data_IF_015216712205
#
_entry.id   IF_015216712205
#
_cell.length_a   1.000
_cell.length_b   1.000
_cell.length_c   1.000
_cell.angle_alpha   90.00
_cell.angle_beta   90.00
_cell.angle_gamma   90.00
#
_symmetry.space_group_name_H-M   'P 1'
#
loop_
_entity.id
_entity.type
_entity.pdbx_description
1 polymer ?
#
# COMPACT_ATOMS: atom_id res chain seq x y z
N UNK A 1 -17.41 7.38 -8.91
CA UNK A 1 -17.42 8.89 -7.64
C UNK A 1 -16.21 9.26 -6.85
N UNK A 2 -15.58 10.07 -6.42
CA UNK A 2 -14.86 11.02 -6.64
C UNK A 2 -14.65 10.35 -4.87
N UNK A 3 -12.74 10.30 -4.83
CA UNK A 3 -12.56 9.97 -3.29
C UNK A 3 -13.22 11.13 -2.37
N UNK A 4 -13.77 10.94 -1.27
CA UNK A 4 -13.91 12.11 -0.01
C UNK A 4 -12.30 12.18 0.62
N UNK A 5 -12.12 13.39 0.94
CA UNK A 5 -10.98 13.73 1.85
C UNK A 5 -11.29 14.94 2.47
N UNK A 6 -10.22 14.77 3.74
CA UNK A 6 -10.75 15.89 4.31
C UNK A 6 -10.45 17.32 4.08
N UNK A 7 -11.20 18.39 4.34
CA UNK A 7 -11.12 19.55 3.90
C UNK A 7 -9.80 20.42 4.34
N UNK A 8 -8.89 20.80 3.32
CA UNK A 8 -7.70 21.46 3.51
C UNK A 8 -6.25 20.47 3.29
N UNK A 9 -7.02 19.17 3.13
CA UNK A 9 -5.75 18.41 2.95
C UNK A 9 -4.42 18.65 1.75
N UNK A 10 -3.77 19.12 2.35
CA UNK A 10 -2.25 19.15 1.06
C UNK A 10 -2.15 18.36 -0.22
N UNK A 11 -2.65 17.11 -0.22
CA UNK A 11 -3.71 16.14 -1.64
C UNK A 11 -4.11 16.68 -2.55
N UNK A 12 -5.21 17.60 -1.71
CA UNK A 12 -5.91 18.19 -2.80
C UNK A 12 -6.07 18.88 -4.13
N UNK A 13 -4.84 19.84 -3.60
CA UNK A 13 -4.46 20.73 -4.83
C UNK A 13 -3.73 19.93 -5.64
N UNK A 14 -2.90 18.92 -5.22
CA UNK A 14 -1.82 18.09 -6.04
C UNK A 14 -3.01 17.35 -6.93
N UNK A 15 -4.07 16.71 -6.05
CA UNK A 15 -4.79 15.62 -7.49
C UNK A 15 -5.64 16.65 -8.28
N UNK A 16 -5.89 17.48 -7.84
CA UNK A 16 -6.83 18.77 -9.07
C UNK A 16 -6.11 19.51 -9.68
N UNK A 17 -5.27 19.70 -9.79
CA UNK A 17 -3.85 20.04 -10.44
C UNK A 17 -3.70 19.14 -11.37
N UNK A 18 -4.15 17.51 -11.77
CA UNK A 18 -3.95 16.34 -12.15
C UNK A 18 -5.14 16.51 -12.54
N UNK A 19 -6.02 17.17 -12.16
CA UNK A 19 -7.69 17.01 -13.00
C UNK A 19 -8.07 15.34 -12.30
N UNK A 20 -7.91 15.43 -11.80
CA UNK A 20 -8.06 13.97 -10.56
C UNK A 20 -9.55 15.16 -9.82
N UNK A 21 -10.66 14.50 -10.12
CA UNK A 21 -11.88 14.90 -9.54
C UNK A 21 -11.72 14.58 -7.90
N UNK A 22 -11.82 14.75 -6.78
CA UNK A 22 -11.45 15.05 -5.40
C UNK A 22 -13.10 15.66 -4.81
N UNK A 23 -13.97 14.88 -3.69
CA UNK A 23 -14.49 15.13 -3.23
C UNK A 23 -14.28 15.97 -1.52
N UNK A 24 -14.87 17.03 -1.14
CA UNK A 24 -14.59 17.73 0.11
C UNK A 24 -15.69 16.95 0.94
N UNK A 25 -15.05 16.89 2.41
CA UNK A 25 -16.31 16.39 3.47
C UNK A 25 -17.66 17.37 2.93
N UNK A 26 -16.69 18.37 3.28
CA UNK A 26 -18.49 19.56 3.06
C UNK A 26 -19.43 19.02 1.80
N UNK A 27 -18.64 19.07 0.35
CA UNK A 27 -19.48 18.19 -0.45
C UNK A 27 -20.05 16.97 -0.67
N UNK A 28 -19.72 16.15 0.12
CA UNK A 28 -19.96 14.59 0.36
C UNK A 28 -21.27 14.72 1.02
N UNK A 29 -21.48 15.66 2.10
CA UNK A 29 -22.19 15.83 2.95
C UNK A 29 -23.98 15.49 2.26
N UNK A 30 -24.22 15.90 1.21
CA UNK A 30 -25.45 15.87 0.34
C UNK A 30 -25.68 14.87 -0.66
N UNK A 31 -24.86 13.59 -0.23
CA UNK A 31 -25.41 12.25 -1.30
C UNK A 31 -26.17 11.08 -0.11
N UNK A 32 -26.83 10.76 -0.83
CA UNK A 32 -27.86 9.74 0.22
C UNK A 32 -26.66 8.52 -0.01
N UNK A 33 -25.56 8.25 -0.36
CA UNK A 33 -24.38 7.27 -0.48
C UNK A 33 -23.64 6.68 0.43
N UNK A 34 -23.78 5.19 0.75
CA UNK A 34 -22.64 5.11 1.83
C UNK A 34 -21.46 4.80 1.37
N UNK A 35 -20.17 5.55 1.70
CA UNK A 35 -19.21 5.85 1.06
C UNK A 35 -18.70 4.49 1.88
N UNK A 36 -17.85 3.97 1.00
CA UNK A 36 -17.03 3.11 1.49
C UNK A 36 -15.81 3.63 2.46
N UNK A 37 -15.56 3.10 3.90
CA UNK A 37 -14.64 3.45 4.73
C UNK A 37 -13.16 3.01 4.36
N UNK A 38 -12.20 3.88 4.25
CA UNK A 38 -11.12 3.46 3.89
C UNK A 38 -10.14 4.00 5.32
N UNK A 39 -9.25 2.79 5.64
CA UNK A 39 -8.08 3.22 6.73
C UNK A 39 -6.84 3.21 6.30
N UNK A 40 -6.07 4.09 6.00
CA UNK A 40 -4.26 3.95 5.23
C UNK A 40 -3.62 4.50 7.10
N UNK A 41 -3.36 3.61 7.04
CA UNK A 41 -1.86 3.10 8.11
C UNK A 41 -0.65 3.75 7.26
N UNK A 42 -0.33 5.01 7.17
CA UNK A 42 0.95 5.86 6.25
C UNK A 42 2.35 5.15 7.63
N UNK A 43 2.86 4.39 7.07
CA UNK A 43 4.31 4.14 8.26
C UNK A 43 5.86 4.60 7.13
N UNK A 44 5.15 5.55 6.05
CA UNK A 44 6.37 6.42 5.67
C UNK A 44 6.69 7.31 6.07
N UNK A 45 8.14 7.91 5.91
CA UNK A 45 8.40 9.35 6.76
C UNK A 45 7.95 10.49 5.63
N UNK A 46 7.65 9.97 4.48
CA UNK A 46 6.98 11.46 3.91
C UNK A 46 5.58 11.36 3.60
N UNK A 47 4.98 11.70 4.86
CA UNK A 47 3.92 10.91 4.81
C UNK A 47 3.01 12.34 3.43
N UNK A 48 2.97 13.14 3.60
CA UNK A 48 2.56 13.90 2.45
C UNK A 48 2.49 13.29 1.08
N UNK A 49 4.03 12.77 0.30
CA UNK A 49 3.69 12.22 -0.80
C UNK A 49 2.82 11.29 -1.03
N UNK A 50 3.27 10.18 0.33
CA UNK A 50 2.48 8.62 0.24
C UNK A 50 0.93 8.74 0.10
N UNK A 51 0.99 9.70 0.77
CA UNK A 51 -1.10 10.03 1.00
C UNK A 51 -1.57 10.38 -0.27
N UNK A 52 -0.85 11.73 -1.08
CA UNK A 52 -1.11 11.67 -2.10
C UNK A 52 -1.08 10.63 -3.74
N UNK A 53 0.00 9.94 -3.43
CA UNK A 53 0.39 8.75 -4.28
C UNK A 53 -0.98 7.76 -4.13
N UNK A 54 -0.84 7.44 -2.63
CA UNK A 54 -2.39 6.42 -2.58
C UNK A 54 -3.54 7.09 -3.21
N UNK A 55 -4.01 8.12 -2.61
CA UNK A 55 -5.12 8.73 -2.86
C UNK A 55 -5.17 8.91 -4.67
N UNK A 56 -4.32 8.79 -4.81
CA UNK A 56 -4.57 9.01 -6.79
C UNK A 56 -4.91 7.46 -7.38
N UNK A 57 -4.48 6.86 -6.44
CA UNK A 57 -4.67 5.10 -7.00
C UNK A 57 -6.29 4.97 -6.06
N UNK A 58 -6.81 5.76 -5.12
CA UNK A 58 -8.74 5.25 -4.54
C UNK A 58 -9.35 5.80 -5.42
N UNK A 59 -8.83 7.05 -6.36
CA UNK A 59 -9.65 8.04 -6.47
C UNK A 59 -10.33 7.88 -8.11
N UNK A 60 -9.49 6.41 -8.65
CA UNK A 60 -9.86 6.37 -10.04
C UNK A 60 -11.45 4.95 -10.27
N UNK A 61 -12.12 5.43 -9.36
CA UNK A 61 -13.26 4.35 -9.56
C UNK A 61 -14.62 5.47 -9.15
N UNK A 62 -15.65 4.18 -9.86
CA UNK A 62 -16.75 5.07 -9.69
C UNK A 62 -17.65 5.45 -7.56
N UNK A 63 -16.36 4.34 -6.97
CA UNK A 63 -17.36 4.09 -5.71
C UNK A 63 -16.78 5.26 -5.09
N UNK A 64 -18.08 6.03 -4.04
CA UNK A 64 -17.53 6.88 -3.01
C UNK A 64 -17.01 6.20 -2.06
N UNK A 65 -15.61 6.78 -1.52
CA UNK A 65 -14.66 6.26 -0.73
C UNK A 65 -14.38 7.31 0.42
N UNK A 66 -14.32 7.24 1.22
CA UNK A 66 -14.27 8.12 2.78
C UNK A 66 -12.98 7.56 3.73
N UNK A 67 -11.47 8.28 3.26
CA UNK A 67 -10.41 7.88 3.41
C UNK A 67 -10.02 8.42 4.85
N UNK A 68 -9.61 7.69 5.88
CA UNK A 68 -9.03 8.40 6.84
C UNK A 68 -7.97 7.89 7.35
N UNK A 69 -7.22 8.82 7.71
CA UNK A 69 -5.39 8.50 8.40
C UNK A 69 -5.13 8.09 9.53
N UNK A 70 -4.31 6.93 9.43
CA UNK A 70 -3.91 6.79 10.90
C UNK A 70 -2.44 7.02 11.02
N UNK A 71 -1.32 6.94 11.93
CA UNK A 71 0.11 7.12 12.25
C UNK A 71 0.13 5.96 13.52
N UNK A 72 1.54 5.96 13.73
CA UNK A 72 1.73 5.19 15.44
C UNK A 72 2.43 6.39 15.82
N UNK A 73 1.61 6.27 17.17
CA UNK A 73 1.83 7.33 17.86
C UNK A 73 3.46 6.93 19.13
N UNK A 74 3.97 5.37 18.87
CA UNK A 74 4.92 5.20 19.46
C UNK A 74 6.53 5.35 18.51
N UNK A 75 6.32 5.99 17.83
CA UNK A 75 7.02 6.42 16.51
C UNK A 75 7.07 8.01 16.52
N UNK A 76 8.28 8.97 16.63
CA UNK A 76 8.01 10.43 16.66
C UNK A 76 8.40 10.82 15.13
N UNK A 77 7.42 11.07 14.16
CA UNK A 77 7.61 11.54 12.54
C UNK A 77 8.42 12.61 13.03
N UNK A 78 9.63 12.57 12.01
CA UNK A 78 10.52 13.59 11.72
C UNK A 78 10.12 14.28 10.34
N UNK A 79 9.37 13.96 9.43
CA UNK A 79 9.53 14.76 8.43
C UNK A 79 8.22 14.53 7.55
N UNK A 80 7.26 15.45 8.45
CA UNK A 80 6.09 15.88 8.32
C UNK A 80 5.62 16.91 9.74
N UNK A 81 5.05 17.99 9.69
CA UNK A 81 4.82 18.65 10.79
C UNK A 81 4.11 18.25 11.81
N UNK A 82 3.77 18.53 12.97
CA UNK A 82 2.95 18.12 14.08
C UNK A 82 1.85 18.98 13.85
N UNK A 83 1.34 19.88 13.13
CA UNK A 83 0.57 20.45 13.12
C UNK A 83 -0.28 19.44 11.87
N UNK A 84 0.22 18.80 10.91
CA UNK A 84 -0.22 17.73 9.82
C UNK A 84 -0.79 16.83 10.56
N UNK A 85 0.02 16.29 11.42
CA UNK A 85 -0.41 15.07 12.25
C UNK A 85 -1.60 14.77 13.26
N UNK A 86 -2.11 16.85 13.66
CA UNK A 86 -2.93 16.72 14.87
C UNK A 86 -4.19 16.80 14.17
N UNK A 87 -4.26 17.58 12.78
CA UNK A 87 -5.27 17.97 12.07
C UNK A 87 -5.76 17.01 10.80
N UNK A 88 -5.07 16.30 10.12
CA UNK A 88 -5.46 14.67 9.72
C UNK A 88 -5.10 13.46 10.34
N UNK A 89 -4.55 12.69 10.29
CA UNK A 89 -4.10 11.60 11.40
C UNK A 89 -4.68 11.76 12.54
N UNK A 90 -5.20 10.25 12.86
CA UNK A 90 -5.78 9.88 14.02
C UNK A 90 -4.62 8.41 14.51
N UNK A 91 -4.90 9.00 15.86
CA UNK A 91 -4.33 7.40 17.16
C UNK A 91 -4.85 6.18 16.59
N UNK A 92 -4.66 5.10 16.90
CA UNK A 92 -4.96 3.97 17.30
C UNK A 92 -5.81 4.08 18.12
N UNK A 93 -6.00 4.64 19.36
CA UNK A 93 -7.17 4.98 20.14
C UNK A 93 -8.12 5.69 19.77
N UNK A 94 -7.70 6.71 18.68
CA UNK A 94 -9.11 7.21 18.18
C UNK A 94 -10.11 6.73 17.74
N UNK A 95 -9.27 5.49 16.97
CA UNK A 95 -10.20 4.85 15.48
C UNK A 95 -10.07 2.96 15.62
N UNK A 96 -10.01 2.57 17.32
CA UNK A 96 -10.25 1.10 17.71
C UNK A 96 -11.49 0.99 17.94
N UNK A 97 -13.15 1.88 17.92
CA UNK A 97 -13.99 1.50 18.07
C UNK A 97 -14.90 1.52 16.76
N UNK A 98 -14.44 1.76 16.17
CA UNK A 98 -15.02 2.34 14.47
C UNK A 98 -14.43 0.89 13.50
N UNK A 99 -15.30 1.03 12.53
CA UNK A 99 -15.10 -0.07 11.85
C UNK A 99 -14.82 -0.19 10.18
N UNK A 100 -13.98 -0.33 9.40
CA UNK A 100 -13.42 0.17 8.15
C UNK A 100 -14.71 -1.34 7.20
N UNK A 101 -14.37 -0.71 5.86
CA UNK A 101 -14.26 -1.39 4.53
C UNK A 101 -13.47 -2.46 3.94
N UNK A 102 -11.68 -1.42 4.24
CA UNK A 102 -10.81 -1.26 4.03
C UNK A 102 -9.85 -1.11 4.56
N UNK A 103 -8.58 -1.60 4.67
CA UNK A 103 -7.51 -0.85 5.12
C UNK A 103 -6.65 -0.74 4.41
N UNK A 104 -5.36 0.04 4.32
CA UNK A 104 -4.17 -0.13 3.60
C UNK A 104 -2.67 0.60 4.31
N UNK A 105 -2.14 -0.49 5.01
CA UNK A 105 -0.64 -0.83 5.24
C UNK A 105 0.18 -0.44 4.23
N UNK A 106 1.08 0.46 4.58
CA UNK A 106 1.95 1.36 3.80
C UNK A 106 3.68 0.23 4.04
N UNK A 107 4.55 0.45 3.40
CA UNK A 107 5.79 0.28 3.86
C UNK A 107 6.26 1.20 4.36
N UNK A 108 7.70 1.14 5.18
CA UNK A 108 8.39 1.69 6.19
C UNK A 108 10.18 1.35 5.75
N UNK A 109 10.98 1.84 5.92
CA UNK A 109 12.41 2.28 5.49
C UNK A 109 13.03 1.48 6.79
N UNK A 110 12.58 0.25 7.74
CA UNK A 110 13.24 0.30 8.52
C UNK A 110 13.27 -1.48 8.09
N UNK A 111 13.63 -1.64 7.12
CA UNK A 111 13.42 -3.56 6.40
C UNK A 111 14.73 -4.11 6.84
N UNK A 112 15.96 -3.74 7.34
CA UNK A 112 16.86 -4.34 8.09
C UNK A 112 16.88 -4.24 9.70
N UNK A 113 16.31 -3.95 10.43
CA UNK A 113 15.99 -4.21 11.90
C UNK A 113 14.66 -5.67 11.43
N UNK A 114 15.31 -6.05 12.76
CA UNK A 114 13.78 -7.60 13.06
C UNK A 114 12.75 -7.00 13.21
N UNK A 115 11.62 -7.21 13.05
CA UNK A 115 10.81 -7.26 13.37
C UNK A 115 10.04 -6.20 14.64
N UNK A 116 10.57 -7.03 15.68
CA UNK A 116 10.37 -6.59 17.03
C UNK A 116 11.49 -5.61 17.26
N UNK A 117 12.22 -5.47 17.16
CA UNK A 117 13.51 -4.19 16.92
C UNK A 117 12.67 -2.86 16.54
N UNK A 118 11.91 -2.83 15.64
CA UNK A 118 10.55 -1.98 15.35
C UNK A 118 10.06 -1.19 16.19
N UNK A 119 10.51 0.48 16.90
CA UNK A 119 9.76 1.17 18.00
C UNK A 119 8.36 0.76 17.80
N UNK A 120 7.79 1.17 16.72
CA UNK A 120 6.24 0.99 16.93
C UNK A 120 5.77 -0.81 16.75
N UNK A 121 6.72 -1.64 16.77
CA UNK A 121 6.50 -3.27 16.40
C UNK A 121 5.39 -3.54 17.63
N UNK A 122 4.95 -2.86 18.11
CA UNK A 122 3.51 -3.96 19.13
C UNK A 122 2.40 -3.02 18.90
N UNK A 123 2.33 -1.64 18.68
CA UNK A 123 1.58 -0.69 18.63
C UNK A 123 1.00 -1.66 17.11
N UNK A 124 2.04 -1.65 16.14
CA UNK A 124 1.05 -2.27 14.72
C UNK A 124 0.67 -3.94 15.02
N UNK A 125 1.36 -4.30 15.78
CA UNK A 125 0.71 -5.94 16.02
C UNK A 125 -0.69 -5.65 16.71
N UNK A 126 -0.96 -4.69 17.78
CA UNK A 126 -2.18 -4.58 18.31
C UNK A 126 -3.49 -4.18 16.98
N UNK A 127 -2.78 -3.29 16.23
CA UNK A 127 -3.61 -3.03 14.87
C UNK A 127 -3.57 -3.90 14.00
N UNK A 128 -2.64 -4.97 13.35
CA UNK A 128 -3.02 -6.08 12.51
C UNK A 128 -3.93 -7.58 13.92
N UNK A 129 -3.70 -7.33 14.98
CA UNK A 129 -4.87 -7.99 15.15
C UNK A 129 -6.53 -7.35 15.43
N UNK A 130 -6.30 -6.15 15.77
CA UNK A 130 -7.57 -5.37 15.43
C UNK A 130 -8.41 -5.43 14.07
N UNK A 131 -7.65 -5.48 12.97
CA UNK A 131 -7.99 -5.74 11.73
C UNK A 131 -8.58 -6.50 11.50
N UNK A 132 -8.54 -7.40 11.76
CA UNK A 132 -8.83 -9.15 11.71
C UNK A 132 -10.22 -9.23 12.34
N UNK A 133 -10.89 -8.16 12.72
CA UNK A 133 -12.64 -8.03 13.41
C UNK A 133 -13.09 -6.67 12.82
N UNK A 134 -12.19 -6.06 12.70
CA UNK A 134 -12.74 -4.61 12.33
C UNK A 134 -12.45 -4.05 11.29
N UNK A 135 -11.56 -4.67 10.03
CA UNK A 135 -11.65 -4.29 9.06
C UNK A 135 -12.18 -5.57 7.84
N UNK A 136 -12.65 -5.33 6.76
CA UNK A 136 -13.11 -6.19 5.92
C UNK A 136 -12.22 -6.79 5.21
N UNK A 137 -11.39 -6.08 4.63
CA UNK A 137 -10.16 -6.36 3.78
C UNK A 137 -8.75 -5.10 4.20
N UNK A 138 -8.19 -6.06 4.24
CA UNK A 138 -6.51 -5.43 4.18
C UNK A 138 -5.54 -5.67 3.35
N UNK A 139 -5.31 -4.39 2.27
CA UNK A 139 -4.12 -4.22 1.45
C UNK A 139 -2.80 -4.14 1.97
N UNK A 140 -1.79 -4.82 2.12
CA UNK A 140 -0.17 -4.36 3.08
C UNK A 140 0.41 -4.27 1.49
N UNK A 141 1.60 -3.31 1.80
CA UNK A 141 2.57 -2.70 0.93
C UNK A 141 3.98 -3.08 0.78
N UNK A 142 4.63 -3.33 0.33
CA UNK A 142 6.47 -3.50 0.47
C UNK A 142 6.79 -4.16 2.07
N UNK A 143 7.30 -3.27 2.88
CA UNK A 143 7.52 -3.63 4.19
C UNK A 143 6.57 -3.97 5.25
N UNK A 144 4.95 -3.21 5.01
CA UNK A 144 3.67 -3.45 5.46
C UNK A 144 3.64 -4.81 5.14
N UNK A 145 3.74 -5.61 3.71
CA UNK A 145 3.66 -6.74 3.28
C UNK A 145 4.07 -7.86 3.87
N UNK A 146 5.34 -7.65 4.01
CA UNK A 146 6.73 -8.63 5.26
C UNK A 146 6.13 -8.40 6.19
N UNK A 147 5.66 -7.41 6.87
CA UNK A 147 5.25 -7.36 8.54
C UNK A 147 3.75 -8.16 8.39
N UNK A 148 3.17 -7.84 7.69
CA UNK A 148 2.02 -8.54 7.99
C UNK A 148 1.61 -9.81 7.43
N UNK A 149 2.56 -10.21 6.90
CA UNK A 149 3.06 -11.71 6.30
C UNK A 149 3.60 -12.43 7.37
N UNK A 150 4.20 -11.74 8.37
CA UNK A 150 4.74 -12.58 9.11
C UNK A 150 4.12 -12.50 10.45
N UNK A 151 3.18 -11.38 10.77
CA UNK A 151 2.36 -11.21 11.63
C UNK A 151 1.32 -12.34 11.77
N UNK A 152 0.98 -12.26 10.84
CA UNK A 152 -0.48 -13.18 10.89
C UNK A 152 0.47 -14.74 10.32
N UNK A 153 1.32 -15.37 9.39
CA UNK A 153 1.38 -16.67 9.16
C UNK A 153 2.95 -16.92 9.90
N UNK A 154 3.83 -16.14 10.39
CA UNK A 154 5.00 -16.53 10.67
C UNK A 154 6.05 -16.65 10.02
N UNK A 155 5.76 -16.05 8.80
CA UNK A 155 6.54 -15.82 7.65
C UNK A 155 7.85 -15.22 7.69
N UNK A 156 9.19 -15.59 7.85
CA UNK A 156 10.32 -14.64 8.33
C UNK A 156 10.16 -13.96 6.59
N UNK A 157 11.53 -12.76 6.76
CA UNK A 157 11.64 -11.85 5.59
C UNK A 157 13.41 -12.32 5.47
N UNK A 158 13.73 -11.97 4.94
CA UNK A 158 15.59 -12.47 4.52
C UNK A 158 15.98 -11.21 4.03
N UNK A 159 17.48 -10.59 3.98
CA UNK A 159 17.99 -10.14 3.67
C UNK A 159 18.77 -10.41 2.49
N UNK A 160 18.35 -9.42 1.36
CA UNK A 160 18.48 -9.54 0.27
C UNK A 160 20.40 -8.91 -0.20
N UNK A 161 21.57 -9.73 -0.82
CA UNK A 161 22.75 -9.32 -1.02
C UNK A 161 22.74 -8.05 -1.29
N UNK A 162 22.24 -7.07 -2.31
CA UNK A 162 21.82 -5.86 -2.63
C UNK A 162 20.88 -5.20 -2.10
N UNK A 163 20.47 -4.08 -2.71
CA UNK A 163 19.08 -3.74 -2.45
C UNK A 163 18.50 -3.37 -3.78
N UNK A 164 17.75 -4.49 -3.67
CA UNK A 164 16.35 -4.62 -4.76
C UNK A 164 15.76 -3.49 -5.31
N UNK A 165 16.44 -2.28 -6.30
CA UNK A 165 15.78 -1.21 -6.89
C UNK A 165 15.59 -1.00 -8.41
N UNK A 166 14.15 -1.02 -8.60
CA UNK A 166 13.83 -0.57 -10.17
C UNK A 166 12.63 -0.92 -11.00
N UNK A 167 12.12 -1.48 -12.01
CA UNK A 167 11.19 -1.86 -12.56
C UNK A 167 10.94 -3.15 -12.93
N UNK A 168 10.17 -4.28 -12.62
CA UNK A 168 11.23 -5.44 -12.96
C UNK A 168 9.37 -5.99 -13.87
N UNK A 169 9.41 -7.17 -14.43
CA UNK A 169 8.71 -7.50 -15.55
C UNK A 169 8.05 -8.94 -14.43
N UNK A 170 6.73 -9.13 -14.31
CA UNK A 170 6.00 -9.85 -13.32
C UNK A 170 5.07 -10.46 -14.14
N UNK A 171 5.29 -12.00 -14.59
CA UNK A 171 3.99 -12.99 -14.63
C UNK A 171 3.07 -12.61 -13.64
N UNK A 172 1.86 -13.09 -14.41
CA UNK A 172 0.36 -13.46 -13.57
C UNK A 172 0.44 -14.69 -13.51
N UNK A 173 0.42 -15.49 -12.49
CA UNK A 173 0.34 -17.08 -12.20
C UNK A 173 -0.99 -17.00 -11.90
N UNK A 174 -1.74 -15.85 -11.31
CA UNK A 174 -3.28 -16.62 -11.67
C UNK A 174 -4.69 -16.07 -12.22
N UNK A 175 -4.67 -16.00 -13.40
CA UNK A 175 -5.18 -15.00 -14.16
C UNK A 175 -6.93 -14.85 -13.97
N UNK A 176 -7.25 -16.29 -13.44
CA UNK A 176 -8.48 -16.32 -12.91
C UNK A 176 -9.01 -15.22 -11.33
N UNK A 177 -7.81 -15.10 -10.75
CA UNK A 177 -8.10 -14.35 -9.77
C UNK A 177 -8.67 -12.61 -10.37
N UNK A 178 -10.16 -12.41 -9.42
CA UNK A 178 -10.18 -10.94 -9.71
C UNK A 178 -9.54 -9.60 -9.46
N UNK A 179 -8.29 -10.26 -8.84
CA UNK A 179 -7.06 -8.72 -8.39
C UNK A 179 -6.38 -8.67 -9.34
N UNK A 180 -5.90 -9.33 -10.26
CA UNK A 180 -5.59 -9.34 -11.72
C UNK A 180 -6.73 -8.88 -13.09
N UNK A 181 -7.56 -8.88 -12.61
CA UNK A 181 -8.30 -8.61 -14.14
C UNK A 181 -8.16 -7.85 -14.61
N UNK A 182 -8.35 -7.90 -16.17
CA UNK A 182 -7.59 -6.92 -17.15
C UNK A 182 -6.37 -6.43 -17.07
N UNK A 183 -5.38 -7.30 -16.21
CA UNK A 183 -3.87 -6.81 -16.30
C UNK A 183 -3.22 -8.20 -17.56
N UNK A 184 -2.10 -7.53 -18.35
CA UNK A 184 -1.70 -8.42 -19.27
C UNK A 184 -0.87 -10.09 -18.81
N UNK A 185 -0.98 -10.74 -19.57
CA UNK A 185 -0.33 -11.86 -19.05
C UNK A 185 1.48 -11.76 -18.07
N UNK A 186 1.89 -10.68 -18.66
CA UNK A 186 2.97 -9.81 -18.27
C UNK A 186 2.96 -8.11 -17.80
N UNK A 187 3.61 -7.72 -16.85
CA UNK A 187 3.46 -6.49 -16.42
C UNK A 187 4.66 -6.20 -16.05
N UNK A 188 4.84 -4.64 -15.36
CA UNK A 188 5.89 -4.01 -15.19
C UNK A 188 5.35 -3.32 -13.74
N UNK A 189 6.36 -3.62 -12.51
CA UNK A 189 6.09 -3.02 -11.29
C UNK A 189 7.30 -2.53 -10.27
N UNK A 190 7.16 -1.69 -10.17
CA UNK A 190 8.85 -1.16 -9.64
C UNK A 190 8.53 -1.78 -7.59
N UNK A 191 9.97 -1.63 -7.62
CA UNK A 191 10.66 -2.35 -6.58
C UNK A 191 11.36 -1.38 -5.65
N UNK A 192 11.79 -1.19 -4.61
CA UNK A 192 12.95 -0.61 -3.61
C UNK A 192 12.93 -1.49 -1.92
N UNK A 193 13.75 -2.36 -1.97
CA UNK A 193 13.64 -3.26 -1.17
C UNK A 193 15.58 -3.48 -0.66
N UNK A 194 15.51 -4.06 0.60
CA UNK A 194 16.76 -4.61 1.48
C UNK A 194 16.26 -6.17 1.87
N UNK A 195 14.71 -6.55 1.98
CA UNK A 195 14.45 -7.81 1.94
C UNK A 195 13.53 -8.40 1.36
N UNK A 196 13.09 -9.71 1.71
CA UNK A 196 12.51 -9.97 0.23
C UNK A 196 11.53 -11.41 1.44
N UNK A 197 10.61 -12.28 0.87
CA UNK A 197 9.69 -12.95 1.48
C UNK A 197 9.98 -13.98 0.64
N UNK A 198 10.59 -15.66 0.58
CA UNK A 198 10.67 -16.20 -0.57
C UNK A 198 9.57 -16.86 -1.14
N UNK A 199 9.33 -17.62 -1.98
CA UNK A 199 8.14 -18.10 -2.85
C UNK A 199 8.01 -19.69 -2.44
N UNK A 200 8.94 -19.95 -2.20
CA UNK A 200 8.74 -21.02 -1.36
C UNK A 200 8.22 -20.99 0.24
N UNK A 201 8.50 -20.01 1.28
CA UNK A 201 8.06 -20.11 2.68
C UNK A 201 6.29 -20.00 2.43
N UNK A 202 6.26 -18.66 1.25
CA UNK A 202 4.57 -18.76 0.95
C UNK A 202 3.61 -19.79 0.34
N UNK A 203 4.28 -20.51 -0.46
CA UNK A 203 3.77 -22.01 -0.81
C UNK A 203 3.33 -22.75 0.26
N UNK A 204 4.66 -22.92 1.13
CA UNK A 204 4.16 -23.96 2.33
C UNK A 204 3.26 -23.60 3.13
N UNK A 205 2.32 -22.22 2.83
CA UNK A 205 1.52 -22.01 4.10
C UNK A 205 0.04 -22.28 2.94
N UNK A 206 -0.55 -23.02 2.89
CA UNK A 206 -1.95 -23.60 2.09
C UNK A 206 -2.92 -22.55 2.70
N UNK A 207 -3.17 -21.33 3.68
CA UNK A 207 -3.69 -20.41 3.71
C UNK A 207 -3.74 -18.96 2.89
N UNK A 208 -2.11 -19.26 2.26
CA UNK A 208 -1.60 -18.16 1.18
C UNK A 208 -1.47 -19.04 -0.65
N UNK A 209 -2.08 -17.65 -1.05
CA UNK A 209 -1.52 -17.97 -2.65
C UNK A 209 -0.77 -16.65 -3.71
N UNK A 210 0.43 -17.03 -4.12
CA UNK A 210 0.85 -16.04 -5.05
C UNK A 210 0.25 -15.72 -6.28
N UNK A 211 0.14 -14.97 -6.48
CA UNK A 211 -1.06 -14.50 -7.83
C UNK A 211 0.29 -13.72 -8.76
N UNK A 212 1.23 -13.01 -8.38
CA UNK A 212 2.02 -12.70 -9.42
C UNK A 212 3.08 -12.47 -8.72
N UNK A 213 4.63 -12.97 -9.87
CA UNK A 213 5.96 -12.83 -9.09
C UNK A 213 7.01 -12.54 -10.60
N UNK A 214 8.37 -11.98 -10.00
CA UNK A 214 9.11 -11.96 -11.16
C UNK A 214 10.28 -13.06 -11.27
N UNK A 215 10.75 -13.18 -12.27
CA UNK A 215 12.43 -14.27 -12.25
C UNK A 215 13.61 -13.35 -11.69
N UNK A 216 13.41 -12.25 -11.53
CA UNK A 216 14.50 -11.43 -11.20
C UNK A 216 14.35 -10.82 -9.58
N UNK A 217 12.94 -10.26 -9.26
CA UNK A 217 12.29 -9.51 -8.22
C UNK A 217 11.23 -10.18 -7.10
N UNK A 218 11.31 -11.54 -7.51
CA UNK A 218 10.36 -12.62 -6.92
C UNK A 218 9.44 -12.38 -6.50
N UNK A 219 8.10 -12.70 -5.65
CA UNK A 219 7.06 -12.17 -5.42
C UNK A 219 6.63 -10.63 -5.29
N UNK A 220 5.11 -10.42 -5.96
CA UNK A 220 5.06 -9.61 -6.23
C UNK A 220 3.15 -9.38 -5.37
N UNK A 221 2.75 -10.24 -5.97
CA UNK A 221 1.33 -10.15 -5.27
C UNK A 221 1.34 -11.47 -4.27
N UNK A 222 0.86 -11.68 -2.86
CA UNK A 222 0.70 -12.82 -2.23
C UNK A 222 -0.88 -12.42 -1.79
N UNK A 223 -1.87 -13.33 -1.72
CA UNK A 223 -3.23 -13.16 -0.85
C UNK A 223 -3.48 -14.29 -0.12
N UNK A 224 -4.20 -13.69 0.79
CA UNK A 224 -5.03 -15.30 1.64
C UNK A 224 -6.04 -15.58 1.03
N UNK A 225 -6.59 -16.69 0.92
CA UNK A 225 -7.08 -17.82 0.39
C UNK A 225 -8.73 -17.47 0.92
N UNK A 226 -9.11 -16.76 2.07
CA UNK A 226 -9.81 -16.30 2.25
C UNK A 226 -10.45 -14.76 2.29
N UNK A 227 -9.45 -14.63 1.15
CA UNK A 227 -9.56 -13.04 0.56
C UNK A 227 -9.64 -11.69 1.61
N UNK A 228 -8.75 -11.60 2.77
CA UNK A 228 -9.14 -10.95 3.89
C UNK A 228 -7.69 -10.04 3.75
N UNK A 229 -6.63 -10.68 3.12
CA UNK A 229 -5.58 -10.01 3.15
C UNK A 229 -4.65 -10.09 2.13
N UNK A 230 -4.03 -8.96 1.21
CA UNK A 230 -3.34 -8.41 0.56
C UNK A 230 -2.07 -8.28 0.28
N UNK A 231 -1.32 -9.03 0.00
CA UNK A 231 0.49 -8.79 -0.04
C UNK A 231 0.97 -8.65 -1.16
N UNK A 232 1.37 -7.02 -1.23
CA UNK A 232 2.16 -6.43 -2.66
C UNK A 232 3.64 -6.05 -2.07
N UNK A 233 4.23 -6.86 -2.67
CA UNK A 233 5.81 -6.45 -2.03
C UNK A 233 6.75 -5.42 -2.78
N UNK A 234 5.89 -5.05 -3.66
CA UNK A 234 6.32 -3.81 -4.29
C UNK A 234 5.78 -2.67 -4.38
N UNK A 235 5.88 -1.61 -4.76
CA UNK A 235 5.45 0.13 -5.27
C UNK A 235 4.67 0.98 -5.98
N UNK A 236 3.57 -0.13 -6.62
CA UNK A 236 2.36 0.19 -7.36
C UNK A 236 1.83 2.12 -7.51
N UNK A 237 2.26 2.61 -6.12
CA UNK A 237 1.53 3.83 -5.74
C UNK A 237 2.73 4.71 -6.51
N UNK A 238 3.74 4.39 -6.59
CA UNK A 238 4.89 5.34 -6.94
C UNK A 238 4.67 6.03 -8.11
N UNK A 239 4.97 6.83 -7.89
CA UNK A 239 4.91 8.50 -9.17
C UNK A 239 6.58 8.23 -10.19
N UNK A 240 6.60 8.89 -11.41
CA UNK A 240 7.54 8.18 -12.15
C UNK A 240 9.19 8.59 -11.34
N UNK A 241 8.85 9.93 -10.60
CA UNK A 241 10.35 9.88 -10.07
C UNK A 241 10.55 9.84 -8.87
N UNK A 242 9.82 8.78 -8.07
CA UNK A 242 10.25 8.50 -6.80
C UNK A 242 11.30 7.67 -6.87
N UNK A 243 11.34 6.42 -7.51
CA UNK A 243 12.66 5.53 -7.64
C UNK A 243 14.34 6.56 -7.71
N UNK A 244 14.34 7.54 -8.75
CA UNK A 244 14.83 8.32 -8.75
C UNK A 244 15.48 9.30 -7.66
N UNK A 245 14.84 9.96 -6.77
CA UNK A 245 14.40 10.58 -5.87
C UNK A 245 15.07 9.36 -5.03
N UNK A 246 14.86 8.84 -5.02
CA UNK A 246 15.52 7.49 -3.89
C UNK A 246 16.89 7.16 -3.72
N UNK A 247 17.33 6.99 -5.46
CA UNK A 247 18.73 6.45 -5.77
C UNK A 247 19.66 8.09 -5.69
N UNK A 248 19.26 8.75 -5.83
CA UNK A 248 19.83 10.27 -5.79
C UNK A 248 20.04 10.34 -4.48
N UNK A 249 19.12 10.37 -3.58
CA UNK A 249 19.43 10.49 -2.37
C UNK A 249 20.31 9.49 -1.59
N UNK A 250 20.22 8.29 -1.83
CA UNK A 250 21.13 7.62 -1.59
C UNK A 250 22.69 7.48 -1.85
N UNK A 251 22.85 8.01 -3.01
CA UNK A 251 24.40 8.62 -3.62
C UNK A 251 24.82 9.30 -3.34
N UNK A 252 23.98 10.71 -2.99
CA UNK A 252 24.68 11.85 -2.14
C UNK A 252 24.42 11.63 -0.53
N UNK A 253 24.21 10.79 0.23
CA UNK A 253 24.74 10.10 1.22
C UNK A 253 25.86 8.91 1.35
N UNK A 254 26.37 8.85 0.21
CA UNK A 254 27.76 8.31 -0.23
C UNK A 254 27.64 6.49 -0.22
N UNK A 255 26.34 6.50 0.07
CA UNK A 255 26.54 4.97 -0.75
C UNK A 255 26.97 4.35 -1.39
N UNK A 256 27.09 3.02 -1.37
CA UNK A 256 27.60 2.23 -3.14
C UNK A 256 25.97 1.50 -3.75
N UNK A 257 24.93 2.27 -4.19
CA UNK A 257 24.21 1.81 -4.45
C UNK A 257 23.60 1.31 -6.02
N UNK A 258 23.57 0.37 -6.45
CA UNK A 258 22.80 0.07 -7.83
C UNK A 258 22.19 1.66 -8.73
N UNK A 259 22.37 1.60 -10.10
CA UNK A 259 20.82 2.26 -10.91
C UNK A 259 19.97 1.85 -10.57
N UNK A 260 18.39 2.57 -10.32
CA UNK A 260 17.50 1.63 -10.61
C UNK A 260 17.24 0.41 -12.15
N UNK A 261 17.20 -0.59 -11.86
CA UNK A 261 17.13 -1.99 -12.71
C UNK A 261 15.77 -1.11 -14.12
N UNK A 262 16.07 -1.06 -15.25
CA UNK A 262 15.21 -1.09 -15.77
C UNK A 262 14.07 0.14 -15.99
N UNK A 263 14.63 1.05 -15.04
CA UNK A 263 13.51 2.28 -14.87
C UNK A 263 14.37 3.39 -15.86
N UNK A 264 15.54 3.74 -16.19
CA UNK A 264 16.13 4.70 -16.46
C UNK A 264 16.42 4.05 -18.02
N UNK A 265 15.84 4.65 -19.24
CA UNK A 265 16.40 4.45 -20.55
C UNK A 265 17.47 3.80 -20.85
N UNK A 266 18.59 3.09 -21.51
CA UNK A 266 19.28 2.08 -21.23
C UNK A 266 20.11 2.28 -19.74
N UNK A 267 19.23 2.17 -18.94
CA UNK A 267 20.07 2.55 -17.86
C UNK A 267 20.83 3.51 -17.00
N UNK A 268 20.54 4.53 -18.63
CA UNK A 268 21.64 6.11 -17.95
C UNK A 268 20.50 6.93 -17.03
N UNK A 269 21.24 7.15 -15.56
CA UNK A 269 20.37 7.91 -14.70
C UNK A 269 20.49 9.30 -15.14
N UNK A 270 21.07 10.11 -16.20
CA UNK A 270 21.01 11.16 -16.54
C UNK A 270 19.71 11.54 -18.16
N UNK A 271 19.12 10.36 -18.26
CA UNK A 271 17.50 10.25 -18.96
C UNK A 271 16.53 10.44 -18.20
N UNK A 272 15.33 11.44 -18.48
CA UNK A 272 14.09 10.92 -17.97
C UNK A 272 13.74 9.54 -17.33
N UNK A 273 13.32 8.75 -16.43
CA UNK A 273 12.78 7.89 -16.12
C UNK A 273 11.19 7.55 -17.46
N UNK A 274 10.82 6.69 -17.83
CA UNK A 274 9.68 6.08 -18.15
C UNK A 274 8.39 5.06 -17.61
N UNK A 275 7.58 5.82 -17.21
CA UNK A 275 6.67 5.18 -16.69
C UNK A 275 5.81 3.91 -17.03
N UNK A 276 6.45 2.69 -16.90
CA UNK A 276 5.43 1.33 -17.45
C UNK A 276 4.32 0.99 -17.12
N UNK A 277 4.18 0.93 -15.50
CA UNK A 277 3.77 0.22 -14.71
C UNK A 277 2.47 1.12 -14.07
N UNK A 278 1.89 2.24 -14.67
CA UNK A 278 0.69 3.35 -14.25
C UNK A 278 -0.64 2.38 -14.36
N UNK A 279 -0.54 1.63 -15.31
CA UNK A 279 -2.17 1.02 -15.75
C UNK A 279 -2.16 -0.07 -15.02
N UNK A 280 -1.27 -1.25 -14.74
CA UNK A 280 -1.73 -2.15 -13.65
C UNK A 280 -1.50 -1.82 -12.26
N UNK A 281 -1.02 -0.53 -11.87
CA UNK A 281 -0.71 -0.29 -10.58
C UNK A 281 -2.49 0.34 -10.29
N UNK A 282 -2.58 0.94 -11.45
CA UNK A 282 -4.55 1.51 -11.32
C UNK A 282 -5.38 0.50 -10.97
N UNK A 283 -5.46 -0.60 -11.82
CA UNK A 283 -6.42 -1.97 -12.37
C UNK A 283 -5.99 -2.46 -10.88
N UNK A 284 -4.63 -3.22 -10.02
CA UNK A 284 -4.63 -3.24 -8.97
C UNK A 284 -5.55 -2.84 -7.65
N UNK A 285 -5.63 -1.56 -7.08
CA UNK A 285 -6.49 -0.49 -6.56
C UNK A 285 -7.68 -0.87 -6.86
N UNK A 286 -8.20 -0.46 -8.49
CA UNK A 286 -9.53 -0.71 -8.34
C UNK A 286 -9.98 -1.97 -8.49
N UNK A 287 -9.30 -3.61 -8.86
CA UNK A 287 -9.82 -4.71 -8.60
C UNK A 287 -10.01 -4.41 -6.92
N UNK A 288 -9.24 -4.49 -6.06
CA UNK A 288 -8.87 -4.66 -4.47
C UNK A 288 -10.24 -3.88 -4.37
N UNK A 289 -10.60 -2.28 -4.73
CA UNK A 289 -11.82 -1.72 -4.04
C UNK A 289 -12.79 -2.52 -4.58
N UNK A 290 -13.08 -2.88 -5.65
CA UNK A 290 -14.66 -3.29 -6.48
C UNK A 290 -14.46 -4.96 -5.96
N UNK A 291 -13.41 -5.94 -6.17
CA UNK A 291 -14.08 -7.23 -5.53
C UNK A 291 -14.06 -7.81 -4.13
N UNK A 292 -12.82 -7.14 -3.45
CA UNK A 292 -12.25 -7.04 -2.05
C UNK A 292 -12.85 -6.48 -1.27
N UNK A 293 -13.46 -5.40 -1.37
CA UNK A 293 -13.97 -4.32 -0.64
C UNK A 293 -15.69 -4.10 -0.44
N UNK A 294 -15.78 -3.48 -2.05
CA UNK A 294 -17.29 -3.05 -2.34
C UNK A 294 -18.05 -4.39 -2.28
N UNK A 295 -18.16 -5.22 -3.04
CA UNK A 295 -18.63 -6.58 -3.91
C UNK A 295 -18.58 -7.63 -2.10
N UNK A 296 -17.69 -7.44 -1.58
CA UNK A 296 -17.80 -8.56 -0.10
C UNK A 296 -18.06 -8.23 1.02
N UNK A 297 -18.21 -6.57 1.18
CA UNK A 297 -17.96 -6.26 2.77
C UNK A 297 -19.75 -6.14 3.20
N UNK A 298 -20.17 -6.26 4.00
CA UNK A 298 -21.50 -6.56 4.58
C UNK A 298 -22.07 -4.73 4.44
N UNK A 299 -23.41 -4.63 4.29
CA UNK A 299 -24.02 -3.24 4.15
C UNK A 299 -23.92 -2.85 5.08
N UNK A 300 -24.16 -3.56 6.34
CA UNK A 300 -23.68 -2.92 7.63
C UNK A 300 -22.54 -3.26 8.31
N UNK A 301 -21.58 -2.53 8.49
CA UNK A 301 -19.93 -2.92 9.30
C UNK A 301 -20.57 -3.30 10.62
N UNK A 302 -21.18 -3.21 11.36
CA UNK A 302 -22.10 -4.19 12.62
C UNK A 302 -21.47 -4.94 12.26
N UNK A 303 -21.59 -5.90 11.15
CA UNK A 303 -21.81 -7.20 11.46
C UNK A 303 -20.53 -8.25 10.60
N UNK A 304 -19.62 -7.26 10.54
CA UNK A 304 -18.50 -7.74 10.52
C UNK A 304 -18.03 -8.58 11.98
N UNK A 305 -17.85 -9.61 11.72
CA UNK A 305 -17.02 -10.47 12.91
C UNK A 305 -18.15 -11.23 13.90
N UNK A 306 -19.77 -10.87 13.17
CA UNK A 306 -20.50 -11.57 13.79
C UNK A 306 -20.57 -13.11 13.10
N UNK A 307 -20.26 -13.84 12.36
CA UNK A 307 -20.50 -15.40 11.86
C UNK A 307 -19.05 -15.82 12.31
N UNK A 308 -18.30 -16.04 13.41
CA UNK A 308 -17.17 -17.16 13.65
C UNK A 308 -17.50 -17.63 15.11
#
# INVERSE_FOLDING_TARGET
MPIRIPDQLPATEQLESENIFVMTEHRAMHQDIRPLRVLLLNLMPKKIETETQIMRKLSNTPLQIEVELLHTISHESRNVSQEHLKTFYRSFDQVKDNRYDGMIITGAPVELHEFEDVDYWDELCRIMKWSTTNVHSTLHICWGAQAGIFYHYGIQKHELPEKLSGVFNHDVLKPSSPLVRGFDDRFWAPHSRHTTVYAEDIEADPRLEIVAQSDEAGVYIAKSTDSRHFFVFGHPEYDTGTLRAEYERDVNKGMDVPVPAHYFPNDDPAQEPIRTWRAHAQLLYTNWLNYYVYQTTPYDLSDLGAGE
#
